data_IF_326794265492
#
_entry.id   IF_326794265492
#
_cell.length_a   1.000
_cell.length_b   1.000
_cell.length_c   1.000
_cell.angle_alpha   90.00
_cell.angle_beta   90.00
_cell.angle_gamma   90.00
#
_symmetry.space_group_name_H-M   'P 1'
#
loop_
_entity.id
_entity.type
_entity.pdbx_description
1 polymer ?
#
# COMPACT_ATOMS: atom_id res chain seq x y z
N UNK A 1 3.27 18.41 12.10
CA UNK A 1 2.26 17.69 11.51
C UNK A 1 2.94 16.60 10.50
N UNK A 2 2.71 14.93 10.70
CA UNK A 2 3.12 13.98 10.23
C UNK A 2 2.74 13.94 8.67
N UNK A 3 2.92 14.32 6.88
CA UNK A 3 2.46 14.39 6.13
C UNK A 3 2.52 12.78 5.54
N UNK A 4 2.00 11.88 5.13
CA UNK A 4 2.06 10.89 4.10
C UNK A 4 1.41 11.03 2.74
N UNK A 5 2.85 10.89 2.09
CA UNK A 5 2.81 10.87 0.42
C UNK A 5 2.74 9.52 0.03
N UNK A 6 2.05 9.15 -1.32
CA UNK A 6 2.01 7.94 -1.57
C UNK A 6 2.86 8.21 -3.02
N UNK A 7 4.21 7.46 -2.96
CA UNK A 7 4.61 7.24 -4.38
C UNK A 7 4.24 6.21 -5.21
N UNK A 8 3.73 6.40 -6.87
CA UNK A 8 3.41 5.58 -7.68
C UNK A 8 4.31 5.59 -8.11
N UNK A 9 5.55 4.24 -8.15
CA UNK A 9 6.82 4.07 -8.93
C UNK A 9 6.59 2.58 -9.90
N UNK A 10 6.47 2.55 -10.87
CA UNK A 10 6.69 1.36 -12.14
C UNK A 10 7.85 0.34 -12.01
N UNK A 11 6.99 -0.35 -11.95
CA UNK A 11 8.12 -1.83 -12.02
C UNK A 11 8.92 -2.67 -13.01
N UNK A 12 9.35 -2.54 -13.42
CA UNK A 12 10.45 -3.93 -14.49
C UNK A 12 11.27 -5.27 -13.66
N UNK A 13 9.33 -5.92 -14.00
CA UNK A 13 9.53 -7.40 -13.81
C UNK A 13 10.39 -8.20 -14.33
N UNK A 14 11.02 -9.77 -14.15
CA UNK A 14 11.65 -10.32 -15.38
C UNK A 14 9.84 -11.74 -15.52
N UNK A 15 10.43 -12.05 -16.34
CA UNK A 15 9.02 -13.20 -16.68
C UNK A 15 8.66 -14.19 -15.63
N UNK A 16 9.94 -14.48 -14.71
CA UNK A 16 9.58 -14.93 -13.61
C UNK A 16 8.93 -14.48 -12.42
N UNK A 17 9.26 -13.15 -11.87
CA UNK A 17 8.89 -12.58 -11.56
C UNK A 17 7.37 -11.49 -11.40
N UNK A 18 7.27 -11.88 -12.73
CA UNK A 18 5.89 -11.88 -13.19
C UNK A 18 4.90 -12.79 -12.62
N UNK A 19 5.28 -14.10 -13.22
CA UNK A 19 4.61 -15.11 -12.40
C UNK A 19 4.28 -15.34 -10.99
N UNK A 20 5.36 -15.17 -10.26
CA UNK A 20 5.18 -15.08 -8.95
C UNK A 20 4.73 -13.65 -8.16
N UNK A 21 4.50 -12.41 -8.64
CA UNK A 21 3.39 -11.40 -8.66
C UNK A 21 2.09 -11.80 -9.07
N UNK A 22 1.65 -12.71 -9.73
CA UNK A 22 0.43 -12.82 -10.18
C UNK A 22 -0.10 -13.97 -9.06
N UNK A 23 0.58 -14.80 -9.04
CA UNK A 23 0.19 -15.76 -7.79
C UNK A 23 -0.03 -15.33 -6.49
N UNK A 24 1.23 -14.03 -6.40
CA UNK A 24 1.30 -13.36 -4.97
C UNK A 24 -0.38 -12.68 -4.93
N UNK A 25 -0.50 -11.96 -6.23
CA UNK A 25 -1.67 -10.82 -5.94
C UNK A 25 -3.07 -11.62 -5.99
N UNK A 26 -2.97 -12.68 -6.57
CA UNK A 26 -4.05 -13.52 -6.04
C UNK A 26 -4.22 -14.86 -5.04
N UNK A 27 -3.41 -15.22 -4.16
CA UNK A 27 -3.11 -15.83 -2.72
C UNK A 27 -3.77 -14.84 -1.87
N UNK A 28 -3.73 -13.31 -2.43
CA UNK A 28 -3.85 -12.32 -1.14
C UNK A 28 -4.51 -11.76 -1.33
N UNK A 29 -5.55 -11.78 -2.58
CA UNK A 29 -7.05 -11.37 -2.77
C UNK A 29 -7.77 -12.64 -2.40
N UNK A 30 -7.64 -14.27 -2.65
CA UNK A 30 -8.25 -15.08 -2.25
C UNK A 30 -8.33 -15.30 -0.52
N UNK A 31 -7.40 -15.26 -0.28
CA UNK A 31 -7.00 -14.73 1.48
C UNK A 31 -7.80 -13.89 2.49
N UNK A 32 -7.83 -12.80 1.52
CA UNK A 32 -8.85 -11.52 2.02
C UNK A 32 -10.29 -12.02 1.49
N UNK A 33 -10.78 -12.42 1.06
CA UNK A 33 -11.83 -13.09 0.46
C UNK A 33 -12.23 -13.88 1.47
N UNK A 34 -11.61 -15.08 1.83
CA UNK A 34 -11.63 -16.19 2.63
C UNK A 34 -11.85 -15.43 4.09
N UNK A 35 -11.40 -14.83 4.57
CA UNK A 35 -11.33 -13.92 5.61
C UNK A 35 -12.57 -13.28 5.85
N UNK A 36 -12.96 -12.36 4.82
CA UNK A 36 -14.20 -11.86 4.85
C UNK A 36 -15.24 -12.82 4.98
N UNK A 37 -15.18 -13.63 4.54
CA UNK A 37 -16.54 -15.13 4.79
C UNK A 37 -16.70 -15.72 5.87
N UNK A 38 -15.63 -16.11 6.21
CA UNK A 38 -15.78 -17.03 7.47
C UNK A 38 -15.76 -15.78 8.60
N UNK A 39 -15.37 -14.86 8.76
CA UNK A 39 -15.44 -13.87 10.17
C UNK A 39 -16.41 -13.29 10.31
N UNK A 40 -17.73 -12.84 11.00
CA UNK A 40 -18.64 -12.59 11.61
C UNK A 40 -18.59 -11.13 10.93
N UNK A 41 -19.68 -10.70 9.95
CA UNK A 41 -19.75 -9.57 9.49
C UNK A 41 -19.12 -8.42 10.15
N UNK A 42 -19.45 -8.05 11.07
CA UNK A 42 -18.98 -6.79 12.25
C UNK A 42 -17.76 -6.97 13.27
N UNK A 43 -17.31 -7.75 13.06
CA UNK A 43 -15.65 -7.84 13.52
C UNK A 43 -14.71 -7.03 12.32
N UNK A 44 -14.32 -5.96 12.75
CA UNK A 44 -13.56 -5.13 11.97
C UNK A 44 -12.38 -4.76 12.48
N UNK A 45 -11.47 -5.67 13.64
CA UNK A 45 -10.33 -6.07 14.26
C UNK A 45 -9.59 -6.58 13.71
N UNK A 46 -8.54 -6.17 13.18
CA UNK A 46 -7.37 -6.76 12.45
C UNK A 46 -7.07 -7.99 13.31
N UNK A 47 -6.68 -8.04 14.73
CA UNK A 47 -6.34 -8.93 15.75
C UNK A 47 -7.22 -9.63 15.86
N UNK A 48 -8.62 -9.66 16.11
CA UNK A 48 -9.64 -10.96 16.11
C UNK A 48 -9.89 -11.46 14.96
N UNK A 49 -9.69 -10.97 13.45
CA UNK A 49 -9.70 -11.81 12.32
C UNK A 49 -8.44 -12.58 12.65
N UNK A 50 -7.15 -11.92 12.93
CA UNK A 50 -6.00 -13.20 12.57
C UNK A 50 -6.18 -14.12 13.67
N UNK A 51 -7.19 -13.61 14.33
CA UNK A 51 -7.18 -15.06 15.85
C UNK A 51 -7.91 -15.71 15.23
N UNK A 52 -8.94 -15.51 14.26
CA UNK A 52 -9.59 -16.73 13.65
C UNK A 52 -9.16 -17.42 12.59
N UNK A 53 -8.83 -17.04 11.53
CA UNK A 53 -8.82 -17.31 10.44
C UNK A 53 -7.00 -17.02 10.14
N UNK A 54 -5.79 -16.85 10.82
CA UNK A 54 -4.43 -17.11 10.30
C UNK A 54 -3.82 -18.61 9.89
N UNK A 55 -4.10 -19.67 10.76
CA UNK A 55 -3.51 -21.00 10.67
C UNK A 55 -4.05 -21.21 8.71
N UNK A 56 -6.30 -21.19 9.00
CA UNK A 56 -6.21 -21.56 7.25
C UNK A 56 -5.26 -20.51 6.44
N UNK A 57 -5.26 -18.90 6.57
CA UNK A 57 -4.87 -18.11 5.47
C UNK A 57 -3.19 -18.51 5.04
N UNK A 58 -2.55 -19.26 6.08
CA UNK A 58 -1.43 -20.35 5.75
C UNK A 58 -1.15 -21.30 5.55
N UNK A 59 -2.51 -22.00 5.47
CA UNK A 59 -1.98 -23.59 4.66
C UNK A 59 -3.20 -23.78 3.87
N UNK A 60 -3.83 -23.45 3.56
CA UNK A 60 -4.93 -23.24 2.53
C UNK A 60 -4.65 -21.88 1.13
N UNK A 61 -4.00 -20.88 1.46
CA UNK A 61 -3.30 -19.95 0.48
C UNK A 61 -1.70 -19.85 0.45
N UNK A 62 -0.91 -20.86 1.36
CA UNK A 62 0.28 -20.55 1.04
C UNK A 62 1.23 -19.14 1.68
N UNK A 63 0.88 -18.37 2.05
CA UNK A 63 0.66 -16.86 2.19
C UNK A 63 1.86 -16.82 3.25
N UNK A 64 2.90 -16.27 3.53
CA UNK A 64 4.18 -15.79 4.38
C UNK A 64 3.18 -15.48 5.45
N UNK A 65 4.04 -15.62 6.48
CA UNK A 65 3.17 -14.73 8.01
C UNK A 65 2.77 -13.68 7.74
N UNK A 66 3.73 -12.24 7.32
CA UNK A 66 3.59 -11.32 7.32
C UNK A 66 2.23 -10.56 6.14
N UNK A 67 2.78 -11.73 5.01
CA UNK A 67 0.88 -11.46 4.17
C UNK A 67 -0.40 -12.01 4.51
N UNK A 68 -0.45 -13.26 5.39
CA UNK A 68 -1.63 -13.33 6.14
C UNK A 68 -1.95 -12.09 6.97
N UNK A 69 -1.11 -11.43 7.96
CA UNK A 69 -1.08 -10.77 8.87
C UNK A 69 -1.72 -9.48 7.83
N UNK A 70 -1.13 -9.36 6.28
CA UNK A 70 -1.26 -8.27 5.96
C UNK A 70 -2.77 -8.09 5.53
N UNK A 71 -2.99 -9.50 4.76
CA UNK A 71 -4.80 -9.60 4.32
C UNK A 71 -5.48 -9.68 5.64
N UNK A 72 -5.30 -9.75 6.48
CA UNK A 72 -6.28 -9.77 7.80
C UNK A 72 -6.39 -8.24 8.40
N UNK A 73 -5.14 -7.65 8.08
CA UNK A 73 -5.38 -6.52 8.39
C UNK A 73 -5.74 -5.26 7.19
N UNK A 74 -6.34 -6.09 5.91
CA UNK A 74 -6.62 -5.16 4.63
C UNK A 74 -8.25 -5.50 5.10
N UNK A 75 -8.78 -6.42 5.51
CA UNK A 75 -10.30 -6.84 5.64
C UNK A 75 -10.55 -6.04 6.66
N UNK A 76 -10.06 -6.13 7.77
CA UNK A 76 -10.46 -4.86 8.94
C UNK A 76 -10.74 -3.78 8.87
N UNK A 77 -9.68 -2.69 7.93
CA UNK A 77 -9.49 -1.53 7.49
C UNK A 77 -10.89 -1.56 6.35
N UNK A 78 -11.30 -2.60 5.38
CA UNK A 78 -12.17 -2.17 4.57
C UNK A 78 -13.33 -2.15 5.31
N UNK A 79 -13.55 -3.33 6.24
CA UNK A 79 -14.99 -3.42 6.63
C UNK A 79 -14.72 -2.05 7.71
N UNK A 80 -13.92 -1.31 8.19
CA UNK A 80 -14.66 -0.13 9.31
C UNK A 80 -15.18 0.93 8.04
N UNK A 81 -14.14 0.66 6.86
CA UNK A 81 -14.41 2.05 6.00
C UNK A 81 -16.33 1.55 5.35
N UNK A 82 -16.45 0.03 5.32
CA UNK A 82 -17.81 -0.17 4.63
C UNK A 82 -19.04 -0.11 5.73
N UNK A 83 -18.56 -0.31 7.26
CA UNK A 83 -19.60 0.38 8.04
C UNK A 83 -19.91 1.70 8.27
N UNK A 84 -18.80 2.19 8.09
CA UNK A 84 -18.58 4.39 7.88
C UNK A 84 -19.64 4.22 7.26
N UNK A 85 -19.92 4.09 5.60
CA UNK A 85 -20.45 4.17 4.80
C UNK A 85 -22.15 3.36 4.09
N UNK A 86 -22.15 2.77 5.78
CA UNK A 86 -23.27 1.75 5.27
C UNK A 86 -23.32 1.20 4.39
N UNK A 87 -22.53 0.21 3.55
CA UNK A 87 -22.13 -0.35 2.30
C UNK A 87 -21.33 -1.84 3.24
N UNK A 88 -21.81 -2.55 1.99
CA UNK A 88 -21.05 -4.43 2.55
C UNK A 88 -19.87 -4.17 1.65
N UNK A 89 -18.75 -5.17 2.70
CA UNK A 89 -17.59 -4.95 1.51
C UNK A 89 -17.29 -5.63 0.17
N UNK A 90 -16.70 -4.83 -0.52
CA UNK A 90 -16.83 -5.11 -1.93
C UNK A 90 -15.71 -6.58 -1.74
N UNK A 91 -15.91 -7.47 -3.00
CA UNK A 91 -15.00 -8.99 -3.40
C UNK A 91 -13.61 -7.60 -3.42
N UNK A 92 -12.83 -8.62 -2.91
CA UNK A 92 -11.39 -8.07 -3.16
C UNK A 92 -10.76 -8.66 -4.56
N UNK A 93 -10.49 -8.02 -5.73
CA UNK A 93 -9.54 -8.50 -6.86
C UNK A 93 -8.35 -8.93 -7.02
N UNK A 94 -7.24 -9.34 -7.30
CA UNK A 94 -6.51 -9.82 -7.41
C UNK A 94 -5.64 -8.59 -8.11
N UNK A 95 -5.70 -7.92 -7.79
CA UNK A 95 -5.16 -6.34 -8.22
C UNK A 95 -4.27 -5.87 -7.41
N UNK A 96 -4.17 -5.72 -5.97
CA UNK A 96 -3.35 -5.52 -5.13
C UNK A 96 -2.90 -6.69 -3.87
N UNK A 97 -1.65 -6.28 -3.47
CA UNK A 97 -1.32 -6.86 -1.86
C UNK A 97 0.11 -5.85 -1.33
N UNK A 98 -0.41 -5.45 -0.02
CA UNK A 98 0.00 -4.45 1.42
C UNK A 98 1.26 -5.05 2.05
N UNK A 99 1.83 -4.49 2.19
CA UNK A 99 3.30 -4.90 2.39
C UNK A 99 4.02 -3.89 3.78
N UNK A 100 4.48 -4.62 4.45
CA UNK A 100 5.49 -4.36 5.50
C UNK A 100 6.68 -4.20 5.75
N UNK A 101 7.26 -3.14 6.58
CA UNK A 101 8.97 -3.28 6.86
C UNK A 101 9.62 -4.45 7.09
N UNK A 102 8.66 -5.85 7.16
CA UNK A 102 9.49 -6.94 7.28
C UNK A 102 9.52 -7.64 5.84
N UNK A 103 8.66 -7.39 4.91
CA UNK A 103 8.41 -7.93 3.73
C UNK A 103 8.55 -7.18 2.41
N UNK A 104 8.95 -5.74 2.75
CA UNK A 104 9.43 -5.09 1.84
C UNK A 104 10.58 -3.86 2.19
N UNK A 105 11.12 -3.69 1.78
CA UNK A 105 12.27 -2.58 1.59
C UNK A 105 12.87 -1.91 0.50
N UNK A 106 12.89 -0.46 0.16
CA UNK A 106 13.21 0.29 -0.89
C UNK A 106 14.82 0.36 -0.80
N UNK A 107 15.48 -0.24 -2.33
CA UNK A 107 16.60 0.07 -2.05
C UNK A 107 17.44 1.06 -3.10
N UNK A 108 18.01 2.02 -2.34
CA UNK A 108 18.93 3.37 -3.10
C UNK A 108 19.64 2.70 -3.83
N UNK A 109 20.42 2.10 -3.69
CA UNK A 109 21.78 2.02 -4.18
C UNK A 109 21.72 0.97 -5.68
N UNK A 110 20.59 0.29 -5.84
CA UNK A 110 20.28 -0.43 -7.05
C UNK A 110 19.11 -0.20 -7.67
N UNK A 111 18.48 1.12 -7.17
CA UNK A 111 16.84 1.59 -7.87
C UNK A 111 15.94 0.23 -7.59
N UNK A 112 16.03 -0.74 -6.80
CA UNK A 112 14.98 -1.55 -6.74
C UNK A 112 14.31 -1.71 -5.44
N UNK A 113 13.20 -2.25 -5.30
CA UNK A 113 12.44 -2.70 -4.01
C UNK A 113 12.74 -4.90 -3.75
N UNK A 114 12.56 -4.52 -2.58
CA UNK A 114 13.17 -5.93 -1.60
C UNK A 114 11.48 -6.63 -1.43
N UNK A 115 11.03 -7.16 -2.54
CA UNK A 115 9.43 -7.98 -1.97
C UNK A 115 9.38 -9.20 -1.75
N UNK A 116 8.81 -9.32 -0.42
CA UNK A 116 8.49 -11.27 0.08
C UNK A 116 7.47 -11.54 -1.15
N UNK A 117 7.38 -12.09 -2.44
CA UNK A 117 6.45 -12.94 -3.17
C UNK A 117 5.84 -14.55 -2.19
N UNK A 118 4.70 -15.46 -3.02
CA UNK A 118 4.75 -16.12 -2.30
C UNK A 118 6.37 -17.30 -2.08
N UNK A 119 7.09 -17.82 -3.05
CA UNK A 119 7.94 -18.10 -3.29
C UNK A 119 9.23 -17.93 -2.67
N UNK A 120 9.67 -16.47 -2.91
CA UNK A 120 11.19 -16.01 -2.58
C UNK A 120 10.46 -14.02 -2.38
N UNK A 121 11.92 -14.12 -1.46
CA UNK A 121 11.88 -12.64 -1.37
C UNK A 121 13.13 -11.92 -2.57
N UNK A 122 12.36 -11.08 -3.49
CA UNK A 122 12.85 -10.78 -5.08
C UNK A 122 13.15 -9.46 -4.80
N UNK A 123 14.25 -9.05 -5.72
CA UNK A 123 14.04 -7.61 -6.23
C UNK A 123 14.01 -7.18 -7.36
N UNK A 124 12.99 -6.51 -7.58
CA UNK A 124 12.65 -5.84 -8.68
C UNK A 124 12.74 -4.32 -8.71
N UNK A 125 13.26 -4.38 -10.17
CA UNK A 125 13.85 -3.00 -10.73
C UNK A 125 12.56 -2.10 -10.65
N UNK A 126 13.08 -0.86 -10.72
CA UNK A 126 11.70 0.15 -10.45
C UNK A 126 12.21 1.37 -11.47
N UNK A 127 11.08 1.53 -12.48
CA UNK A 127 11.37 2.33 -13.47
C UNK A 127 10.56 3.63 -13.37
N UNK A 128 11.60 4.66 -12.38
CA UNK A 128 11.10 6.09 -12.12
C UNK A 128 11.86 7.21 -12.64
N UNK A 129 11.26 8.48 -12.67
CA UNK A 129 11.74 9.59 -13.11
C UNK A 129 12.38 10.60 -12.18
N UNK A 130 12.64 11.69 -12.50
CA UNK A 130 13.56 12.24 -11.71
C UNK A 130 12.74 12.59 -10.53
N UNK A 131 11.41 12.80 -10.44
CA UNK A 131 10.35 13.37 -9.44
C UNK A 131 10.27 12.23 -8.23
N UNK A 132 9.97 10.89 -8.52
CA UNK A 132 10.88 9.72 -7.55
C UNK A 132 11.82 9.41 -6.90
N UNK A 133 12.02 9.75 -7.60
CA UNK A 133 13.80 10.12 -7.26
C UNK A 133 14.61 10.61 -6.11
N UNK A 134 13.90 11.68 -6.65
CA UNK A 134 14.09 12.88 -5.87
C UNK A 134 13.28 12.79 -4.25
N UNK A 135 12.10 11.98 -4.21
CA UNK A 135 10.99 11.85 -3.23
C UNK A 135 11.63 10.92 -2.42
N UNK A 136 12.23 9.79 -3.10
CA UNK A 136 12.67 8.56 -2.40
C UNK A 136 14.76 8.44 -1.94
N UNK A 137 15.23 9.58 -2.13
CA UNK A 137 16.30 9.56 -1.92
C UNK A 137 17.00 9.67 -0.58
N UNK A 138 17.73 9.00 0.15
CA UNK A 138 17.83 9.00 1.50
C UNK A 138 16.61 8.68 2.29
N UNK A 139 15.69 8.40 1.62
CA UNK A 139 14.42 7.16 2.65
C UNK A 139 14.45 6.31 2.98
N UNK A 140 13.76 5.39 3.86
CA UNK A 140 13.24 4.11 4.19
C UNK A 140 11.87 3.70 4.66
N UNK A 141 11.27 4.23 3.29
CA UNK A 141 9.76 3.74 3.87
C UNK A 141 9.64 2.27 4.19
N UNK A 142 8.84 2.57 4.87
CA UNK A 142 8.41 1.10 5.73
C UNK A 142 7.08 0.11 5.11
N UNK A 143 5.99 0.86 4.34
CA UNK A 143 4.75 0.44 4.05
C UNK A 143 4.72 0.75 2.23
N UNK A 144 4.40 -0.09 1.94
CA UNK A 144 4.12 -0.32 0.36
C UNK A 144 2.71 -1.18 -0.14
N UNK A 145 2.30 -0.87 -1.41
CA UNK A 145 0.96 -2.01 -2.14
C UNK A 145 1.88 -1.98 -3.33
N UNK A 146 1.99 -3.32 -3.72
CA UNK A 146 1.83 -3.81 -4.87
C UNK A 146 0.73 -3.97 -5.58
N UNK A 147 0.66 -3.59 -6.49
CA UNK A 147 -0.56 -2.97 -7.71
C UNK A 147 -0.22 -3.25 -8.94
N UNK A 148 -1.35 -4.21 -9.84
CA UNK A 148 -1.49 -4.26 -11.03
C UNK A 148 -2.44 -3.38 -11.59
N UNK A 149 -2.48 -2.54 -12.48
CA UNK A 149 -2.66 -1.58 -12.97
C UNK A 149 -3.51 -2.28 -14.57
N UNK A 150 -4.68 -0.71 -14.66
CA UNK A 150 -5.48 -1.30 -15.96
C UNK A 150 -4.88 -1.51 -17.00
N UNK A 151 -3.31 -1.21 -17.28
CA UNK A 151 -2.31 -1.36 -18.74
C UNK A 151 -1.35 -2.58 -18.53
N UNK A 152 -1.89 -3.41 -17.45
CA UNK A 152 -1.51 -4.42 -17.34
C UNK A 152 0.16 -4.66 -16.69
N UNK A 153 0.39 -2.93 -16.73
CA UNK A 153 1.59 -3.33 -15.82
C UNK A 153 2.17 -3.19 -14.05
N UNK A 154 3.43 -3.77 -13.68
CA UNK A 154 3.00 -3.65 -12.06
C UNK A 154 3.64 -2.41 -11.60
N UNK A 155 3.00 -1.99 -10.26
CA UNK A 155 2.98 -0.96 -9.88
C UNK A 155 3.35 -1.13 -8.40
N UNK A 156 4.59 -0.01 -7.47
CA UNK A 156 4.51 -0.34 -6.15
C UNK A 156 4.49 1.07 -5.85
N UNK A 157 3.24 1.36 -4.56
CA UNK A 157 2.98 2.41 -4.12
C UNK A 157 3.24 2.88 -3.19
N UNK A 158 4.66 2.97 -2.84
CA UNK A 158 5.90 3.59 -1.71
C UNK A 158 4.96 4.74 -0.87
N UNK A 159 4.61 4.69 0.30
CA UNK A 159 4.41 5.40 1.45
C UNK A 159 5.59 6.05 1.84
N UNK A 160 5.73 7.29 1.67
CA UNK A 160 6.46 8.17 2.67
C UNK A 160 5.91 8.76 3.58
N UNK A 161 7.00 9.43 4.79
CA UNK A 161 6.40 10.00 5.83
C UNK A 161 7.35 11.60 6.08
N UNK A 162 6.61 12.62 5.72
CA UNK A 162 7.61 13.83 5.60
C UNK A 162 7.37 14.72 6.80
N UNK A 163 7.91 14.95 8.29
CA UNK A 163 7.59 15.89 9.15
C UNK A 163 7.29 17.43 8.23
N UNK A 164 5.80 17.73 7.93
CA UNK A 164 5.50 19.17 7.72
C UNK A 164 6.08 20.29 8.45
N UNK A 165 6.69 21.27 8.19
CA UNK A 165 7.17 22.37 9.15
C UNK A 165 5.98 23.15 9.38
N UNK A 166 5.55 23.24 10.57
CA UNK A 166 4.52 24.38 11.06
C UNK A 166 4.17 25.50 10.25
N UNK A 167 2.97 25.72 9.63
CA UNK A 167 3.15 26.90 8.96
C UNK A 167 3.26 28.18 9.52
N UNK A 168 4.43 28.81 8.90
CA UNK A 168 4.46 30.07 8.87
C UNK A 168 3.27 31.35 9.48
N UNK A 169 2.63 30.49 10.55
CA UNK A 169 1.86 31.45 11.41
C UNK A 169 2.73 33.35 11.49
N UNK A 170 2.29 33.99 10.58
CA UNK A 170 2.92 35.14 10.66
C UNK A 170 2.10 35.87 11.34
N UNK A 171 2.28 36.61 12.58
CA UNK A 171 1.20 37.19 13.76
C UNK A 171 1.51 38.17 13.53
N UNK A 172 -0.32 39.16 12.97
CA UNK A 172 -0.58 40.25 12.67
C UNK A 172 0.14 41.54 12.77
N UNK A 173 1.23 41.72 12.66
CA UNK A 173 1.88 43.26 13.16
C UNK A 173 3.32 43.53 12.10
N UNK A 174 3.83 42.55 11.10
CA UNK A 174 4.23 43.26 10.26
C UNK A 174 3.57 42.60 8.93
N UNK A 175 3.09 43.85 7.75
CA UNK A 175 3.12 43.56 6.35
C UNK A 175 3.72 42.51 5.47
N UNK A 176 4.37 41.47 5.72
CA UNK A 176 5.00 41.26 4.53
C UNK A 176 4.45 39.99 3.95
N UNK A 177 3.32 40.75 3.11
CA UNK A 177 2.43 39.40 2.60
C UNK A 177 3.04 38.11 1.68
N UNK A 178 2.11 37.28 2.47
CA UNK A 178 2.67 36.25 0.66
C UNK A 178 1.29 36.65 0.28
N UNK A 179 1.81 37.51 -0.92
CA UNK A 179 0.77 37.90 -1.95
C UNK A 179 0.87 36.65 -3.03
N UNK A 180 1.32 35.66 -2.98
CA UNK A 180 0.84 34.22 -3.56
C UNK A 180 -0.01 33.58 -3.08
N UNK A 181 -1.90 34.12 -3.56
CA UNK A 181 -2.84 33.40 -3.61
C UNK A 181 -2.54 32.55 -4.80
N UNK A 182 -3.11 31.44 -4.85
CA UNK A 182 -3.41 30.53 -5.74
C UNK A 182 -5.16 30.07 -5.64
N UNK A 183 -5.65 30.63 -6.69
CA UNK A 183 -7.23 30.60 -6.67
C UNK A 183 -7.22 28.83 -7.82
N UNK A 184 -7.80 27.83 -6.88
CA UNK A 184 -7.89 26.62 -7.22
C UNK A 184 -9.97 26.16 -7.89
N UNK A 185 -10.13 26.70 -8.72
CA UNK A 185 -11.66 25.72 -9.11
C UNK A 185 -11.82 24.81 -10.42
N UNK A 186 -12.68 23.68 -9.66
CA UNK A 186 -12.58 22.93 -10.16
C UNK A 186 -13.59 22.38 -11.12
N UNK A 187 -14.35 23.60 -11.35
CA UNK A 187 -15.49 23.76 -12.65
C UNK A 187 -16.69 22.75 -12.52
N UNK A 188 -18.01 22.95 -12.98
CA UNK A 188 -18.61 22.27 -13.06
C UNK A 188 -18.40 21.57 -14.19
N UNK A 189 -18.44 19.85 -14.23
CA UNK A 189 -18.65 19.42 -15.37
C UNK A 189 -19.67 19.25 -16.30
#
# INVERSE_FOLDING_TARGET
MEQVLTLVCKLNPTPQQVVQIEATLKAFADACNYANQQVKPQITSKTTIQNLVYQDLRSLFGLSANLAVRACARVGANRKTAKQKNKPVKFFKPTSADYDARIFAFREKDWTVSLTLSEAREHIKLDVGNYQRGKLKGKKPTSAQLCKHRDGFYYIHIQTKDEVSQPLIKTSSLRTGTNNVIGVDFGRR
#
